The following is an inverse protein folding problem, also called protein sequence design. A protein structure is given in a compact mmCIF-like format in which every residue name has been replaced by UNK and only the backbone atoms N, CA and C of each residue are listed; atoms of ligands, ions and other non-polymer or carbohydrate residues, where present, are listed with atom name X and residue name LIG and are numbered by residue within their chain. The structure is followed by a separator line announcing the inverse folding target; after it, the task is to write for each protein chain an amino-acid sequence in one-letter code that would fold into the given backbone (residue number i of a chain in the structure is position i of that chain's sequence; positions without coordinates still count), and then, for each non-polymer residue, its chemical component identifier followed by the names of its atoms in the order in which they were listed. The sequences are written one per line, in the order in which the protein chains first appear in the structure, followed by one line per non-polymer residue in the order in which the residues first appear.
data_IF_069115101754
#
_entry.id   IF_069115101754
#
_cell.length_a   1.000
_cell.length_b   1.000
_cell.length_c   1.000
_cell.angle_alpha   90.00
_cell.angle_beta   90.00
_cell.angle_gamma   90.00
#
_symmetry.space_group_name_H-M   'P 1'
#
loop_
_entity.id
_entity.type
_entity.pdbx_description
1 polymer ?
#
# COMPACT_ATOMS: atom_id res chain seq x y z
N UNK A 1 -0.86 4.88 9.11
CA UNK A 1 -1.57 5.71 7.86
C UNK A 1 -0.37 5.68 6.44
N UNK A 2 -0.91 5.56 5.22
CA UNK A 2 -0.15 5.41 4.16
C UNK A 2 0.91 6.83 3.86
N UNK A 3 -0.08 7.41 3.95
CA UNK A 3 0.31 9.67 3.86
C UNK A 3 -0.05 10.65 3.72
N UNK A 4 0.33 11.50 3.46
CA UNK A 4 -1.05 12.47 3.93
C UNK A 4 -0.61 13.24 4.95
N UNK A 5 -1.40 13.79 6.09
CA UNK A 5 -1.65 14.08 6.98
C UNK A 5 -0.72 13.53 8.34
N UNK A 6 -0.44 12.47 8.23
CA UNK A 6 -0.21 11.88 9.04
C UNK A 6 1.73 11.87 8.79
N UNK A 7 2.05 12.58 7.82
CA UNK A 7 3.43 13.14 7.11
C UNK A 7 3.87 13.66 8.03
N UNK A 8 3.53 15.26 7.78
CA UNK A 8 4.15 16.02 8.95
C UNK A 8 4.33 16.56 10.05
N UNK A 9 3.24 15.71 11.20
CA UNK A 9 3.65 15.23 12.82
C UNK A 9 4.22 14.16 12.89
N UNK A 10 4.56 13.17 11.88
CA UNK A 10 6.04 12.62 11.72
C UNK A 10 7.26 13.12 12.09
N UNK A 11 7.13 14.11 10.82
CA UNK A 11 8.85 15.01 11.07
C UNK A 11 8.78 16.09 11.34
N UNK A 12 8.17 16.53 12.41
CA UNK A 12 7.93 17.31 13.56
C UNK A 12 8.47 16.58 14.51
N UNK A 13 8.24 15.66 14.85
CA UNK A 13 8.28 14.47 16.12
C UNK A 13 9.69 13.67 16.01
N UNK A 14 10.80 13.89 14.46
CA UNK A 14 12.17 13.74 14.58
C UNK A 14 13.23 14.22 16.03
N UNK A 15 12.54 15.68 16.11
CA UNK A 15 13.15 15.84 17.28
C UNK A 15 12.95 15.61 19.03
N UNK A 16 11.82 14.92 19.10
CA UNK A 16 11.35 15.03 20.24
C UNK A 16 12.04 13.46 21.34
N UNK A 17 12.51 13.67 22.28
CA UNK A 17 13.35 12.59 22.95
C UNK A 17 12.73 11.47 23.55
N UNK A 18 11.23 11.27 23.58
CA UNK A 18 10.43 10.41 24.11
C UNK A 18 10.10 9.57 22.58
N UNK A 19 9.37 10.34 21.81
CA UNK A 19 8.83 9.49 20.51
C UNK A 19 9.80 9.59 19.04
N UNK A 20 10.78 10.33 18.86
CA UNK A 20 11.56 10.87 17.97
C UNK A 20 11.83 9.36 17.15
N UNK A 21 12.18 8.60 18.15
CA UNK A 21 12.75 7.45 17.39
C UNK A 21 11.23 6.23 17.02
N UNK A 22 10.05 6.21 17.71
CA UNK A 22 8.83 6.06 17.11
C UNK A 22 8.23 6.85 15.41
N UNK A 23 8.49 8.18 15.59
CA UNK A 23 8.46 8.82 14.46
C UNK A 23 9.55 8.04 13.60
N UNK A 24 10.64 8.40 13.27
CA UNK A 24 11.91 7.79 12.85
C UNK A 24 11.56 6.56 11.70
N UNK A 25 10.82 5.48 12.86
CA UNK A 25 10.78 4.07 12.37
C UNK A 25 9.51 4.30 11.46
N UNK A 26 8.58 5.30 11.84
CA UNK A 26 7.21 5.46 10.68
C UNK A 26 7.56 5.60 9.13
N UNK A 27 8.45 7.12 9.21
CA UNK A 27 9.17 7.44 8.06
C UNK A 27 9.83 6.71 7.47
N UNK A 28 10.74 5.70 7.88
CA UNK A 28 11.08 4.92 7.32
C UNK A 28 10.59 3.94 6.54
N UNK A 29 9.33 3.40 6.79
CA UNK A 29 8.59 2.69 6.36
C UNK A 29 7.30 3.56 4.93
N UNK A 30 7.03 5.07 5.02
CA UNK A 30 6.27 5.70 4.24
C UNK A 30 6.78 6.19 2.98
N UNK A 31 6.22 5.92 1.73
CA UNK A 31 6.58 6.22 0.93
C UNK A 31 5.91 7.27 0.21
N UNK A 32 5.02 8.10 0.45
CA UNK A 32 4.25 8.84 0.46
C UNK A 32 4.37 9.64 1.02
N UNK A 33 6.04 10.45 0.68
CA UNK A 33 6.92 11.63 1.77
C UNK A 33 6.89 12.60 0.77
N UNK A 34 6.47 12.85 -0.54
CA UNK A 34 6.78 13.99 -1.56
C UNK A 34 7.49 14.79 -1.18
N UNK A 35 7.40 15.84 -1.21
CA UNK A 35 8.18 17.03 -0.40
C UNK A 35 8.70 17.18 0.46
N UNK A 36 8.21 16.77 1.69
CA UNK A 36 8.18 16.76 2.80
C UNK A 36 9.68 15.55 3.09
N UNK A 37 10.05 15.04 2.43
CA UNK A 37 11.25 14.87 2.16
C UNK A 37 12.65 15.52 2.19
N UNK A 38 12.42 17.39 1.56
CA UNK A 38 13.25 18.01 2.08
C UNK A 38 13.51 18.58 3.56
N UNK A 39 12.47 18.58 4.61
CA UNK A 39 12.21 18.71 5.89
C UNK A 39 13.17 17.84 6.60
N UNK A 40 12.66 16.25 6.09
CA UNK A 40 13.59 15.64 6.91
C UNK A 40 15.14 15.48 6.24
N UNK A 41 15.30 15.97 4.98
CA UNK A 41 16.80 16.23 4.33
C UNK A 41 17.29 17.63 5.69
N UNK A 42 16.76 18.61 5.49
CA UNK A 42 17.21 19.41 6.57
C UNK A 42 17.57 19.65 7.79
N UNK A 43 16.06 18.88 8.44
CA UNK A 43 16.80 18.53 9.91
C UNK A 43 18.17 17.63 9.85
N UNK A 44 17.83 16.47 9.26
CA UNK A 44 19.38 15.63 9.24
C UNK A 44 20.74 16.54 8.89
N UNK A 45 20.59 17.77 8.01
CA UNK A 45 21.99 18.45 7.79
C UNK A 45 22.10 19.59 8.97
N UNK A 46 21.26 19.78 9.56
CA UNK A 46 21.32 20.29 11.05
C UNK A 46 21.24 19.19 12.49
N UNK A 47 21.52 18.39 12.15
CA UNK A 47 22.39 17.32 12.91
C UNK A 47 21.42 16.10 13.88
N UNK A 48 19.80 16.12 12.99
CA UNK A 48 19.26 15.59 14.08
C UNK A 48 19.48 13.73 13.89
N UNK A 49 19.75 13.14 14.54
CA UNK A 49 20.26 11.97 14.42
C UNK A 49 19.18 10.59 13.91
N UNK A 50 17.69 10.82 14.33
CA UNK A 50 16.54 10.09 14.02
C UNK A 50 16.35 10.61 12.21
N UNK A 51 16.88 12.00 11.77
CA UNK A 51 16.31 12.29 10.51
C UNK A 51 17.60 11.48 9.22
N UNK A 52 18.46 11.82 10.01
CA UNK A 52 19.62 11.36 9.70
C UNK A 52 19.67 9.47 8.97
N UNK A 53 18.85 9.23 10.02
CA UNK A 53 18.91 7.25 9.88
C UNK A 53 17.65 7.19 9.56
N UNK A 54 17.01 7.83 9.17
CA UNK A 54 15.60 7.74 8.07
C UNK A 54 15.96 7.65 6.22
N UNK A 55 17.10 8.86 6.35
CA UNK A 55 17.86 9.38 4.88
C UNK A 55 18.74 8.15 4.71
N UNK A 56 19.12 7.61 6.06
CA UNK A 56 19.80 6.35 5.24
C UNK A 56 19.06 4.93 5.30
N UNK A 57 18.05 4.49 5.69
CA UNK A 57 17.05 3.81 5.58
C UNK A 57 16.77 3.57 4.09
N UNK A 58 16.30 5.07 3.74
CA UNK A 58 15.49 4.99 2.45
C UNK A 58 16.55 4.87 1.37
N UNK A 59 17.89 5.22 1.63
CA UNK A 59 19.02 5.06 0.74
C UNK A 59 19.58 3.67 0.47
N UNK A 60 19.61 3.20 1.68
CA UNK A 60 19.25 1.44 1.43
C UNK A 60 18.20 0.89 0.92
N UNK A 61 17.26 1.32 0.95
CA UNK A 61 15.51 0.45 0.44
C UNK A 61 15.47 -0.20 1.32
N UNK A 62 15.56 0.30 2.56
CA UNK A 62 14.99 -0.66 3.50
C UNK A 62 13.55 -0.74 3.24
N UNK A 63 12.88 -0.13 3.15
CA UNK A 63 11.06 -0.19 2.52
C UNK A 63 10.77 -1.11 1.19
N UNK A 64 11.73 -1.30 0.35
CA UNK A 64 11.52 -2.03 -0.14
C UNK A 64 12.75 -3.97 0.14
N UNK A 65 13.45 -3.78 0.68
CA UNK A 65 14.19 -4.87 0.97
C UNK A 65 13.79 -5.47 1.99
N UNK A 66 12.91 -4.91 3.10
CA UNK A 66 12.34 -5.32 4.39
C UNK A 66 11.02 -6.24 4.07
N UNK A 67 10.31 -6.23 2.50
CA UNK A 67 9.50 -7.13 2.39
C UNK A 67 9.95 -8.43 1.96
N UNK A 68 9.41 -9.84 1.95
CA UNK A 68 9.69 -11.21 1.63
C UNK A 68 9.69 -10.51 -0.01
N UNK A 69 10.52 -11.71 -0.33
CA UNK A 69 11.14 -11.83 -1.73
C UNK A 69 9.84 -12.31 -2.47
N UNK A 70 9.36 -12.33 -4.16
CA UNK A 70 8.54 -13.25 -4.42
C UNK A 70 9.20 -14.73 -4.51
N UNK A 71 8.52 -15.66 -4.43
CA UNK A 71 8.86 -16.72 -4.06
C UNK A 71 9.22 -17.58 -5.56
N UNK A 72 10.05 -18.22 -5.71
CA UNK A 72 10.91 -18.74 -6.97
C UNK A 72 9.21 -20.04 -7.17
N UNK A 73 8.94 -20.35 -6.30
CA UNK A 73 7.47 -21.33 -6.85
C UNK A 73 6.45 -21.09 -6.21
N UNK A 74 5.25 -20.91 -6.67
CA UNK A 74 3.86 -20.82 -6.13
C UNK A 74 3.15 -22.03 -6.31
N UNK A 75 2.51 -22.43 -5.00
CA UNK A 75 1.50 -23.32 -5.85
C UNK A 75 0.08 -22.96 -5.61
N UNK A 76 -0.90 -23.42 -6.29
CA UNK A 76 -2.13 -22.76 -6.59
C UNK A 76 -3.30 -23.67 -6.62
N UNK A 77 -4.26 -23.02 -6.53
CA UNK A 77 -5.85 -23.59 -6.92
C UNK A 77 -6.04 -23.05 -8.60
N UNK A 78 -6.13 -23.67 -9.67
CA UNK A 78 -6.73 -23.02 -10.66
C UNK A 78 -8.52 -22.70 -10.32
N UNK A 79 -9.18 -21.68 -10.42
CA UNK A 79 -10.39 -21.41 -10.81
C UNK A 79 -10.59 -20.81 -12.23
N UNK A 80 -10.91 -21.75 -12.96
CA UNK A 80 -10.98 -21.75 -14.25
C UNK A 80 -12.18 -21.14 -14.74
N UNK A 81 -12.25 -19.87 -15.62
CA UNK A 81 -14.13 -19.29 -15.70
C UNK A 81 -13.36 -19.43 -17.48
N UNK A 82 -14.18 -20.58 -18.19
CA UNK A 82 -14.11 -20.72 -19.53
C UNK A 82 -14.62 -19.70 -20.22
N UNK A 83 -14.47 -19.59 -21.84
CA UNK A 83 -14.66 -18.21 -22.64
C UNK A 83 -13.86 -17.46 -22.25
N UNK A 84 -14.43 -16.21 -22.98
CA UNK A 84 -13.95 -15.01 -22.62
C UNK A 84 -14.45 -14.31 -21.33
N UNK A 85 -13.77 -13.39 -21.01
CA UNK A 85 -14.34 -13.04 -19.51
C UNK A 85 -13.54 -11.37 -20.22
N UNK A 86 -15.22 -10.89 -19.73
CA UNK A 86 -15.39 -9.19 -19.94
C UNK A 86 -15.51 -8.51 -18.67
N UNK A 87 -14.32 -7.16 -18.46
CA UNK A 87 -14.82 -6.68 -16.86
C UNK A 87 -16.01 -6.38 -16.51
N UNK A 88 -17.19 -6.46 -17.71
CA UNK A 88 -18.85 -6.50 -16.96
C UNK A 88 -19.29 -7.86 -16.16
N UNK A 89 -18.25 -8.45 -16.77
CA UNK A 89 -18.58 -10.05 -15.61
C UNK A 89 -17.93 -10.00 -14.29
N UNK A 90 -17.08 -9.11 -13.78
CA UNK A 90 -16.23 -9.29 -13.04
C UNK A 90 -16.77 -7.57 -12.10
N UNK A 91 -17.33 -6.70 -12.79
CA UNK A 91 -17.75 -5.33 -12.14
C UNK A 91 -18.67 -4.95 -12.86
N UNK A 92 -19.96 -5.72 -12.49
CA UNK A 92 -21.18 -5.15 -13.66
C UNK A 92 -21.65 -3.95 -13.48
N UNK A 93 -21.96 -3.26 -14.80
CA UNK A 93 -22.53 -2.12 -15.02
C UNK A 93 -23.88 -1.34 -13.90
N UNK A 94 -24.77 -2.34 -13.52
CA UNK A 94 -25.76 -2.14 -12.75
C UNK A 94 -25.32 -2.12 -11.35
N UNK A 95 -24.15 -2.28 -10.68
CA UNK A 95 -23.63 -2.14 -9.51
C UNK A 95 -22.33 -1.53 -9.50
N UNK A 96 -22.37 -0.25 -10.31
CA UNK A 96 -21.60 0.70 -10.52
C UNK A 96 -21.25 1.50 -8.96
N UNK A 97 -22.83 1.54 -8.06
CA UNK A 97 -22.77 2.29 -7.14
C UNK A 97 -22.13 1.79 -5.93
N UNK A 98 -21.63 0.37 -6.18
CA UNK A 98 -21.59 -0.19 -5.13
C UNK A 98 -19.96 -0.85 -4.83
N UNK A 99 -19.20 0.12 -6.68
CA UNK A 99 -17.79 -0.10 -6.72
C UNK A 99 -16.80 0.61 -5.52
N UNK A 100 -16.86 1.92 -4.58
CA UNK A 100 -16.28 2.50 -3.58
C UNK A 100 -16.34 1.49 -2.68
N UNK A 101 -17.35 0.25 -2.36
CA UNK A 101 -17.06 -0.54 -0.90
C UNK A 101 -16.74 -1.81 -1.46
N UNK A 102 -15.28 -2.18 -1.68
CA UNK A 102 -14.82 -2.83 -1.91
C UNK A 102 -15.63 -4.15 -1.26
N UNK A 103 -15.61 -4.81 -0.59
CA UNK A 103 -16.32 -6.02 -0.42
C UNK A 103 -17.88 -5.90 -0.73
N UNK A 104 -18.69 -5.15 -0.39
CA UNK A 104 -19.47 -5.26 -0.62
C UNK A 104 -20.06 -5.47 -3.01
N UNK A 105 -19.25 -4.69 -3.77
CA UNK A 105 -18.89 -4.92 -5.11
C UNK A 105 -18.51 -6.40 -5.20
N UNK A 106 -18.02 -7.04 -4.29
CA UNK A 106 -17.30 -8.17 -4.85
C UNK A 106 -18.76 -9.16 -4.84
N UNK A 107 -19.11 -9.09 -4.20
CA UNK A 107 -20.88 -10.02 -4.24
C UNK A 107 -21.34 -10.07 -5.32
N UNK A 108 -21.24 -9.32 -6.26
CA UNK A 108 -21.46 -8.84 -7.78
C UNK A 108 -20.38 -9.53 -8.56
N UNK A 109 -19.63 -10.07 -8.88
CA UNK A 109 -18.40 -10.83 -9.43
C UNK A 109 -19.13 -12.09 -9.82
N UNK A 110 -19.51 -12.30 -11.23
CA UNK A 110 -19.68 -13.33 -11.87
C UNK A 110 -21.06 -13.97 -11.30
N UNK A 111 -22.27 -12.90 -10.67
CA UNK A 111 -23.61 -12.88 -10.68
C UNK A 111 -24.63 -13.50 -11.62
N UNK A 112 -23.77 -12.97 -13.10
CA UNK A 112 -24.76 -13.76 -13.88
C UNK A 112 -24.23 -14.44 -14.79
N UNK A 113 -25.41 -15.83 -14.42
CA UNK A 113 -24.99 -17.17 -14.84
C UNK A 113 -24.64 -17.06 -16.33
N UNK A 114 -23.39 -17.70 -16.47
CA UNK A 114 -23.01 -17.99 -17.72
C UNK A 114 -22.91 -19.48 -18.27
N UNK A 115 -23.45 -19.67 -19.32
CA UNK A 115 -23.75 -20.96 -19.36
C UNK A 115 -22.61 -22.15 -19.68
N UNK A 116 -21.36 -21.41 -20.30
CA UNK A 116 -20.20 -22.14 -20.37
C UNK A 116 -19.66 -22.18 -18.86
N UNK A 117 -19.72 -21.08 -17.92
CA UNK A 117 -18.60 -20.91 -16.68
C UNK A 117 -19.43 -21.55 -15.83
N UNK A 118 -19.06 -22.16 -14.51
CA UNK A 118 -19.46 -22.30 -12.98
C UNK A 118 -20.20 -21.64 -12.70
N UNK A 119 -21.01 -20.78 -12.10
CA UNK A 119 -21.76 -19.91 -11.50
C UNK A 119 -21.29 -19.96 -9.72
N UNK A 120 -20.38 -18.81 -9.58
CA UNK A 120 -20.33 -19.20 -7.65
C UNK A 120 -21.49 -18.92 -6.70
N UNK A 121 -21.85 -19.70 -6.23
CA UNK A 121 -22.61 -20.23 -5.31
C UNK A 121 -22.53 -20.99 -4.17
#
# INVERSE_FOLDING_TARGET
MLGGYNVAPLVQLLDDASVGTIAANGLKKTLLVFDAFHDVQEKAKAGNANAQAVLQSWADAEWFTGNPEVPQSLTVTVFKVPGETNTDDLSPAPDATTRPDIPMHALAMLKNKRDDAPSCR
#
